data_IF_144954502847
#
_entry.id   IF_144954502847
#
_cell.length_a   1.000
_cell.length_b   1.000
_cell.length_c   1.000
_cell.angle_alpha   90.00
_cell.angle_beta   90.00
_cell.angle_gamma   90.00
#
_symmetry.space_group_name_H-M   'P 1'
#
loop_
_entity.id
_entity.type
_entity.pdbx_description
1 polymer ?
#
# COMPACT_ATOMS: atom_id res chain seq x y z
N UNK A 1 28.05 -30.48 13.30
CA UNK A 1 27.19 -29.80 14.69
C UNK A 1 27.40 -28.34 14.56
N UNK A 2 27.20 -27.28 13.58
CA UNK A 2 27.51 -26.11 13.25
C UNK A 2 25.98 -25.37 12.42
N UNK A 3 25.01 -26.38 12.58
CA UNK A 3 24.12 -25.74 11.71
C UNK A 3 23.20 -25.60 12.58
N UNK A 4 22.99 -25.45 13.76
CA UNK A 4 21.77 -25.48 14.57
C UNK A 4 21.96 -24.08 15.49
N UNK A 5 23.04 -23.41 15.20
CA UNK A 5 22.67 -21.75 15.85
C UNK A 5 22.40 -20.62 15.31
N UNK A 6 22.44 -20.68 13.96
CA UNK A 6 21.62 -19.49 13.38
C UNK A 6 20.01 -19.51 13.48
N UNK A 7 19.58 -19.76 13.53
CA UNK A 7 17.78 -19.87 13.84
C UNK A 7 17.85 -19.29 15.23
N UNK A 8 18.13 -18.92 16.16
CA UNK A 8 17.71 -18.31 17.18
C UNK A 8 16.85 -16.73 17.07
N UNK A 9 15.58 -16.93 17.06
CA UNK A 9 14.28 -15.80 16.42
C UNK A 9 14.71 -14.27 17.80
N UNK A 10 15.35 -14.13 17.18
CA UNK A 10 15.68 -12.49 17.62
C UNK A 10 14.05 -12.08 18.13
N UNK A 11 12.95 -12.44 19.15
CA UNK A 11 12.33 -12.45 20.58
C UNK A 11 12.58 -10.57 20.76
N UNK A 12 12.64 -9.78 19.74
CA UNK A 12 12.89 -8.29 20.50
C UNK A 12 11.10 -7.48 20.17
N UNK A 13 10.89 -7.02 21.21
CA UNK A 13 10.00 -5.73 20.92
C UNK A 13 9.97 -5.29 19.89
N UNK A 14 10.91 -5.32 19.01
CA UNK A 14 10.32 -4.46 17.33
C UNK A 14 9.60 -5.08 16.25
N UNK A 15 10.06 -6.73 16.82
CA UNK A 15 8.70 -7.52 15.85
C UNK A 15 7.18 -6.87 15.85
N UNK A 16 6.66 -7.01 17.41
CA UNK A 16 5.48 -6.99 17.15
C UNK A 16 5.43 -5.22 16.63
N UNK A 17 5.83 -4.35 16.85
CA UNK A 17 5.86 -2.77 16.76
C UNK A 17 5.63 -2.69 14.93
N UNK A 18 6.49 -3.16 14.27
CA UNK A 18 6.37 -3.54 12.79
C UNK A 18 5.34 -4.29 12.50
N UNK A 19 4.73 -5.43 13.06
CA UNK A 19 3.73 -5.50 12.83
C UNK A 19 2.66 -4.92 12.76
N UNK A 20 2.47 -4.00 13.75
CA UNK A 20 1.56 -2.69 13.86
C UNK A 20 1.84 -1.89 13.29
N UNK A 21 2.69 -1.30 12.23
CA UNK A 21 3.30 -0.34 11.66
C UNK A 21 2.65 -0.93 10.21
N UNK A 22 3.05 -2.24 9.80
CA UNK A 22 2.59 -2.44 8.94
C UNK A 22 0.91 -2.66 8.33
N UNK A 23 0.44 -3.47 9.43
CA UNK A 23 -1.19 -3.35 9.79
C UNK A 23 -1.66 -1.68 9.45
N UNK A 24 -1.30 -0.51 10.22
CA UNK A 24 -1.42 0.47 10.17
C UNK A 24 -1.30 1.27 8.84
N UNK A 25 -0.12 0.86 8.09
CA UNK A 25 -0.26 1.45 6.49
C UNK A 25 -0.88 0.66 5.79
N UNK A 26 -1.34 -0.74 5.91
CA UNK A 26 -1.92 -1.39 5.00
C UNK A 26 -3.46 -0.77 5.01
N UNK A 27 -4.10 -0.84 6.26
CA UNK A 27 -5.34 -0.10 6.98
C UNK A 27 -5.15 1.13 5.76
N UNK A 28 -4.20 2.53 6.41
CA UNK A 28 -4.51 3.75 5.46
C UNK A 28 -4.57 3.26 3.95
N UNK A 29 -4.10 2.23 2.87
CA UNK A 29 -3.81 1.92 1.94
C UNK A 29 -5.28 1.90 1.37
N UNK A 30 -5.82 0.73 2.17
CA UNK A 30 -7.78 0.59 1.68
C UNK A 30 -8.86 1.81 1.91
N UNK A 31 -8.10 2.19 2.73
CA UNK A 31 -8.95 3.88 2.95
C UNK A 31 -8.93 4.79 2.10
N UNK A 32 -7.83 4.85 1.50
CA UNK A 32 -7.08 5.65 0.21
C UNK A 32 -7.71 5.08 -1.07
N UNK A 33 -7.98 3.82 -1.07
CA UNK A 33 -8.52 3.19 -2.47
C UNK A 33 -10.01 3.78 -2.20
N UNK A 34 -10.57 3.72 -1.00
CA UNK A 34 -12.82 3.94 -1.10
C UNK A 34 -12.81 4.68 -1.21
N UNK A 35 -11.81 5.98 -0.68
CA UNK A 35 -12.40 7.88 -0.65
C UNK A 35 -12.60 8.18 -1.61
N UNK A 36 -12.65 8.26 -2.81
CA UNK A 36 -12.99 8.75 -4.25
C UNK A 36 -14.40 8.44 -4.56
N UNK A 37 -14.42 7.10 -4.06
CA UNK A 37 -16.07 6.30 -4.15
C UNK A 37 -16.99 6.59 -3.14
N UNK A 38 -16.54 7.10 -1.78
CA UNK A 38 -17.30 7.38 -0.88
C UNK A 38 -17.44 9.37 -1.19
N UNK A 39 -16.69 10.11 -1.83
CA UNK A 39 -16.84 11.23 -2.88
C UNK A 39 -17.26 11.54 -3.82
N UNK A 40 -17.94 10.16 -4.47
CA UNK A 40 -18.11 10.29 -5.60
C UNK A 40 -19.09 11.36 -6.02
N UNK A 41 -20.74 11.12 -5.68
CA UNK A 41 -21.92 12.31 -5.74
C UNK A 41 -21.08 13.72 -5.68
N UNK A 42 -20.45 13.83 -4.65
CA UNK A 42 -19.50 15.53 -4.54
C UNK A 42 -18.63 15.43 -5.59
N UNK A 43 -17.93 15.15 -6.14
CA UNK A 43 -16.51 14.82 -6.81
C UNK A 43 -17.53 14.65 -8.61
N UNK A 44 -18.46 14.17 -8.80
CA UNK A 44 -19.21 14.69 -10.14
C UNK A 44 -19.96 15.37 -10.27
N UNK A 45 -20.31 15.98 -8.97
CA UNK A 45 -21.85 17.13 -9.45
C UNK A 45 -20.60 18.51 -9.92
N UNK A 46 -19.12 18.74 -8.77
CA UNK A 46 -18.32 19.36 -8.78
C UNK A 46 -17.49 19.38 -10.07
N UNK A 47 -17.29 18.56 -11.03
CA UNK A 47 -16.35 18.49 -12.09
C UNK A 47 -17.22 18.35 -13.52
N UNK A 48 -18.75 17.86 -13.10
CA UNK A 48 -19.37 17.20 -14.35
C UNK A 48 -19.28 16.36 -14.78
N UNK A 49 -19.14 15.46 -14.13
CA UNK A 49 -18.39 13.54 -14.50
C UNK A 49 -19.42 12.99 -14.80
N UNK A 50 -19.33 12.00 -16.03
CA UNK A 50 -19.86 11.27 -16.28
C UNK A 50 -19.76 10.04 -15.41
N UNK A 51 -20.87 9.26 -15.39
CA UNK A 51 -20.29 7.87 -14.52
C UNK A 51 -19.11 7.30 -14.79
N UNK A 52 -19.00 6.89 -16.12
CA UNK A 52 -17.79 6.86 -16.96
C UNK A 52 -16.52 7.14 -16.75
N UNK A 53 -16.61 8.25 -16.91
CA UNK A 53 -15.52 8.64 -16.62
C UNK A 53 -15.00 9.01 -15.37
N UNK A 54 -16.48 8.97 -14.61
CA UNK A 54 -15.43 8.71 -12.74
C UNK A 54 -15.07 7.53 -13.04
N UNK A 55 -15.49 6.26 -13.70
CA UNK A 55 -15.51 4.77 -13.63
C UNK A 55 -13.66 4.48 -14.26
N UNK A 56 -13.84 5.47 -15.59
CA UNK A 56 -12.60 5.29 -16.24
C UNK A 56 -11.24 5.81 -15.20
N UNK A 57 -11.62 6.99 -14.41
CA UNK A 57 -10.36 7.91 -13.55
C UNK A 57 -10.33 6.86 -12.18
N UNK A 58 -11.57 6.24 -11.92
CA UNK A 58 -10.96 4.99 -10.55
C UNK A 58 -10.33 3.95 -11.21
N UNK A 59 -10.74 3.14 -12.59
CA UNK A 59 -9.82 2.26 -13.24
C UNK A 59 -8.55 2.49 -13.33
N UNK A 60 -8.16 4.17 -13.59
CA UNK A 60 -6.67 4.26 -13.93
C UNK A 60 -5.52 3.83 -12.54
N UNK A 61 -6.12 3.86 -11.35
CA UNK A 61 -5.21 2.89 -9.72
C UNK A 61 -4.80 1.80 -10.68
N UNK A 62 -5.65 0.50 -10.78
CA UNK A 62 -5.56 -0.99 -11.42
C UNK A 62 -4.94 -0.27 -12.67
N UNK A 63 -4.63 -0.04 -13.82
CA UNK A 63 -4.30 -0.11 -15.18
C UNK A 63 -2.84 0.20 -14.39
N UNK A 64 -1.68 1.21 -13.70
CA UNK A 64 -0.71 1.42 -13.17
C UNK A 64 -0.36 0.67 -12.21
N UNK A 65 -1.05 0.25 -11.43
CA UNK A 65 -0.71 -0.58 -9.58
C UNK A 65 -0.01 -2.27 -9.90
N UNK A 66 -1.36 -2.66 -10.76
CA UNK A 66 -0.64 -3.80 -11.26
C UNK A 66 0.61 -4.57 -12.18
N UNK A 67 1.02 -3.78 -13.30
CA UNK A 67 2.26 -4.12 -13.51
C UNK A 67 3.43 -3.33 -12.60
N UNK A 68 2.81 -2.11 -11.72
CA UNK A 68 4.12 -1.58 -11.25
C UNK A 68 4.62 -2.60 -10.03
N UNK A 69 3.39 -3.45 -9.81
CA UNK A 69 3.73 -4.52 -8.86
C UNK A 69 5.18 -5.59 -8.90
N UNK A 70 5.49 -6.05 -10.35
CA UNK A 70 6.79 -6.62 -10.71
C UNK A 70 7.27 -5.50 -10.15
N UNK A 71 7.72 -4.27 -10.79
CA UNK A 71 8.81 -3.29 -10.33
C UNK A 71 9.04 -3.49 -8.96
N UNK A 72 7.85 -3.29 -8.34
CA UNK A 72 8.06 -2.96 -6.79
C UNK A 72 8.98 -4.35 -6.00
N UNK A 73 8.36 -5.25 -6.80
CA UNK A 73 9.38 -6.98 -6.34
C UNK A 73 10.13 -6.44 -6.62
N UNK A 74 10.80 -6.57 -7.91
CA UNK A 74 12.23 -6.21 -8.06
C UNK A 74 13.06 -4.94 -7.29
N UNK A 75 11.94 -3.89 -7.11
CA UNK A 75 12.70 -3.21 -6.66
C UNK A 75 13.12 -3.34 -5.07
N UNK A 76 12.87 -3.80 -4.73
CA UNK A 76 12.54 -4.36 -3.14
C UNK A 76 13.61 -5.73 -2.85
N UNK A 77 14.06 -6.37 -4.10
CA UNK A 77 15.34 -7.05 -4.09
C UNK A 77 16.55 -6.19 -4.05
N UNK A 78 16.33 -5.08 -4.80
CA UNK A 78 17.81 -4.04 -4.70
C UNK A 78 18.05 -3.09 -3.71
N UNK A 79 16.60 -3.01 -2.90
CA UNK A 79 16.32 -1.65 -2.11
C UNK A 79 16.55 -2.53 -0.64
N UNK A 80 16.51 -1.37 0.00
CA UNK A 80 16.24 -2.42 1.78
C UNK A 80 14.08 -2.41 1.57
N UNK A 81 13.82 -3.30 1.72
CA UNK A 81 12.24 -3.32 2.00
C UNK A 81 11.23 -2.25 2.63
N UNK A 82 12.36 -1.75 4.17
CA UNK A 82 11.79 -0.45 4.79
C UNK A 82 11.91 0.82 3.78
N UNK A 83 12.88 0.92 3.52
CA UNK A 83 13.12 2.19 2.27
C UNK A 83 12.15 2.18 1.24
N UNK A 84 11.86 0.91 0.82
CA UNK A 84 10.97 1.00 -0.53
C UNK A 84 9.34 1.18 -0.36
N UNK A 85 9.55 0.65 1.02
CA UNK A 85 8.37 0.58 1.38
C UNK A 85 7.63 2.30 2.06
N UNK A 86 8.64 3.05 2.56
CA UNK A 86 8.34 4.33 2.96
C UNK A 86 8.62 5.08 1.88
N UNK A 87 9.08 5.12 0.92
CA UNK A 87 9.03 5.80 -0.57
C UNK A 87 7.86 5.70 -1.10
N UNK A 88 7.04 4.19 -1.38
CA UNK A 88 5.98 3.64 -1.80
C UNK A 88 4.71 4.73 -0.18
N UNK A 89 5.05 4.78 0.15
CA UNK A 89 4.56 5.55 1.41
C UNK A 89 4.35 6.60 1.08
N UNK A 90 5.22 7.45 1.14
CA UNK A 90 5.34 8.93 0.70
C UNK A 90 4.46 9.24 -0.83
N UNK A 91 4.82 8.34 -1.16
CA UNK A 91 4.31 9.14 -3.18
C UNK A 91 2.70 9.09 -2.42
N UNK A 92 1.98 7.44 -1.96
CA UNK A 92 0.41 7.42 -2.22
C UNK A 92 0.22 8.38 -1.45
N UNK A 93 0.63 8.70 -0.04
CA UNK A 93 0.02 10.01 1.02
C UNK A 93 0.39 10.91 0.33
N UNK A 94 0.89 11.81 -0.62
CA UNK A 94 1.80 12.81 -1.30
C UNK A 94 0.41 12.72 -2.26
N UNK A 95 -0.10 11.78 -3.21
CA UNK A 95 -1.12 11.91 -4.10
C UNK A 95 -2.32 12.21 -3.67
N UNK A 96 -2.80 11.68 -1.97
CA UNK A 96 -3.50 11.34 -1.09
C UNK A 96 -4.02 13.05 -0.84
N UNK A 97 -3.20 13.40 -0.68
CA UNK A 97 -2.94 14.75 -0.10
C UNK A 97 -3.53 16.16 -1.32
N UNK A 98 -2.68 15.72 -2.55
CA UNK A 98 -3.11 16.61 -3.96
C UNK A 98 -4.44 16.55 -4.74
N UNK A 99 -5.26 14.93 -4.01
CA UNK A 99 -6.36 15.37 -4.22
C UNK A 99 -7.58 15.92 -3.68
N UNK A 100 -7.08 16.47 -2.73
CA UNK A 100 -8.12 17.47 -1.81
C UNK A 100 -7.96 19.16 -2.73
N UNK A 101 -6.55 18.99 -3.83
CA UNK A 101 -6.38 20.24 -4.38
C UNK A 101 -6.75 19.87 -5.73
N UNK A 102 -7.35 18.86 -6.15
CA UNK A 102 -7.54 18.23 -8.07
C UNK A 102 -8.97 19.36 -8.01
N UNK A 103 -8.35 19.86 -9.55
CA UNK A 103 -9.03 21.19 -10.81
C UNK A 103 -10.07 20.55 -11.25
N UNK A 104 -10.43 19.05 -11.22
CA UNK A 104 -10.90 18.69 -12.83
C UNK A 104 -10.64 16.62 -13.24
N UNK A 105 -11.21 16.40 -13.99
CA UNK A 105 -11.06 15.12 -14.24
C UNK A 105 -9.15 14.42 -14.57
N UNK A 106 -8.59 15.64 -15.14
CA UNK A 106 -7.24 15.37 -15.67
C UNK A 106 -6.05 15.21 -14.39
N UNK A 107 -6.37 16.07 -13.43
CA UNK A 107 -5.88 16.20 -12.30
C UNK A 107 -5.81 14.79 -11.47
N UNK A 108 -7.50 14.28 -11.34
CA UNK A 108 -7.90 13.22 -10.20
C UNK A 108 -7.64 12.21 -10.83
N UNK A 109 -7.24 12.00 -12.48
CA UNK A 109 -6.72 10.55 -12.79
C UNK A 109 -5.32 10.09 -12.93
N UNK A 110 -4.71 11.79 -12.97
CA UNK A 110 -2.92 11.85 -12.67
C UNK A 110 -2.86 11.68 -11.34
N UNK A 111 -3.58 11.57 -10.45
CA UNK A 111 -3.35 11.83 -8.97
C UNK A 111 -4.03 10.10 -8.86
N UNK A 112 -4.56 9.40 -9.20
CA UNK A 112 -4.95 7.60 -9.37
C UNK A 112 -3.68 7.02 -9.90
N UNK A 113 -3.06 7.40 -10.93
CA UNK A 113 -1.81 6.96 -11.50
C UNK A 113 -0.79 7.03 -10.15
N UNK A 114 -0.68 7.92 -10.15
CA UNK A 114 0.68 8.29 -8.92
C UNK A 114 0.28 7.05 -7.74
N UNK A 115 -0.94 7.59 -6.99
CA UNK A 115 -1.32 6.48 -6.14
C UNK A 115 -1.28 5.14 -6.39
N UNK A 116 -1.94 4.44 -7.69
CA UNK A 116 -1.57 3.24 -7.78
C UNK A 116 -0.32 2.88 -8.15
N UNK A 117 0.86 3.80 -8.25
CA UNK A 117 2.22 3.79 -8.36
C UNK A 117 2.52 3.43 -6.70
N UNK A 118 2.55 4.78 -6.21
CA UNK A 118 3.47 4.60 -5.00
C UNK A 118 2.58 3.43 -4.03
N UNK A 119 0.81 2.77 -3.90
CA UNK A 119 0.57 1.61 -3.30
C UNK A 119 1.20 -0.01 -3.75
N UNK A 120 1.41 0.39 -4.77
CA UNK A 120 2.40 -1.06 -5.46
C UNK A 120 3.74 -1.85 -5.12
N UNK A 121 4.19 -0.97 -3.94
CA UNK A 121 5.38 -1.52 -3.35
C UNK A 121 4.90 -1.80 -2.35
N UNK A 122 3.09 -1.88 -1.80
CA UNK A 122 3.22 -2.19 -0.09
C UNK A 122 2.92 -3.85 0.18
N UNK A 123 2.84 -4.22 -0.57
CA UNK A 123 2.63 -6.20 -0.62
C UNK A 123 3.76 -6.61 -0.55
N UNK A 124 4.82 -6.37 -1.72
CA UNK A 124 5.65 -6.79 -2.07
C UNK A 124 6.66 -6.44 -0.62
N UNK A 125 7.08 -5.66 -0.43
CA UNK A 125 8.04 -4.97 0.78
C UNK A 125 7.03 -6.01 2.45
N UNK A 126 5.86 -5.89 2.07
CA UNK A 126 4.96 -6.41 3.85
C UNK A 126 5.75 -7.54 4.02
N UNK A 127 5.16 -8.63 3.09
CA UNK A 127 5.79 -9.98 2.16
C UNK A 127 7.06 -10.09 2.82
N UNK A 128 8.39 -9.16 2.59
CA UNK A 128 9.33 -9.01 2.78
C UNK A 128 9.80 -8.96 4.24
N UNK A 129 9.56 -8.09 4.72
CA UNK A 129 9.48 -7.53 6.11
C UNK A 129 9.06 -8.54 7.22
N UNK A 130 7.87 -8.74 7.05
CA UNK A 130 7.19 -10.28 7.73
C UNK A 130 8.45 -11.31 7.72
N UNK A 131 8.54 -11.36 6.62
CA UNK A 131 9.66 -12.69 6.88
C UNK A 131 10.79 -12.66 7.42
N UNK A 132 11.66 -11.51 6.93
CA UNK A 132 12.34 -11.47 8.06
C UNK A 132 12.15 -11.01 9.70
N UNK A 133 11.32 -10.63 9.91
CA UNK A 133 11.24 -10.29 11.26
C UNK A 133 10.45 -10.89 11.84
N UNK A 134 9.41 -11.66 11.28
CA UNK A 134 8.70 -13.08 12.43
C UNK A 134 9.17 -14.26 11.84
N UNK A 135 8.91 -15.11 13.12
CA UNK A 135 9.53 -16.45 13.06
C UNK A 135 8.26 -16.62 12.60
N UNK A 136 8.46 -18.09 11.49
CA UNK A 136 7.81 -18.64 10.91
C UNK A 136 6.50 -19.46 11.45
N UNK A 137 6.54 -19.76 12.59
CA UNK A 137 5.68 -20.45 13.37
C UNK A 137 4.10 -19.22 13.62
N UNK A 138 4.69 -18.04 13.66
CA UNK A 138 4.38 -17.20 13.70
C UNK A 138 3.88 -16.13 12.82
N UNK A 139 3.94 -16.95 12.02
CA UNK A 139 3.47 -15.88 10.02
C UNK A 139 2.48 -15.62 10.05
N UNK A 140 1.67 -16.90 10.26
CA UNK A 140 0.20 -16.98 9.78
C UNK A 140 -0.86 -15.85 10.76
N UNK A 141 -0.61 -15.85 12.04
CA UNK A 141 -1.04 -14.87 12.81
C UNK A 141 -0.38 -13.32 12.59
N UNK A 142 0.89 -13.20 12.01
CA UNK A 142 0.88 -11.82 11.58
C UNK A 142 0.28 -11.47 10.61
N UNK A 143 0.46 -12.03 9.32
CA UNK A 143 -0.58 -11.97 7.87
C UNK A 143 -2.10 -11.74 8.67
N UNK A 144 -2.90 -12.82 9.55
CA UNK A 144 -3.88 -12.21 10.02
C UNK A 144 -4.30 -11.11 10.58
N UNK A 145 -3.25 -10.50 11.60
CA UNK A 145 -3.17 -9.25 11.90
C UNK A 145 -3.52 -8.24 11.07
N UNK A 146 -2.51 -8.19 10.18
CA UNK A 146 -2.41 -7.28 9.22
C UNK A 146 -3.28 -7.35 8.18
N UNK A 147 -3.99 -8.40 7.43
CA UNK A 147 -4.72 -8.74 7.24
C UNK A 147 -6.30 -8.48 8.22
N UNK A 148 -6.41 -8.24 8.92
CA UNK A 148 -7.92 -8.40 10.04
C UNK A 148 -8.34 -6.69 10.16
N UNK A 149 -7.19 -5.88 9.58
CA UNK A 149 -7.28 -4.20 9.33
C UNK A 149 -7.69 -4.19 7.93
N UNK A 150 -8.23 -5.18 7.46
CA UNK A 150 -8.68 -4.96 5.89
C UNK A 150 -10.05 -5.05 5.89
N UNK A 151 -10.95 -5.90 6.94
CA UNK A 151 -12.44 -5.81 6.91
C UNK A 151 -12.29 -5.30 8.01
N UNK A 152 -12.64 -4.33 8.95
CA UNK A 152 -12.82 -2.96 9.82
C UNK A 152 -12.59 -1.73 9.35
#
# INVERSE_FOLDING_TARGET
>A
MAVAELTRPRRGSGGATLVALLAAAIFINYIDRGNLATAAPLIKDEFRLSNFQFGVMTSAFFWIYTPSQLLAAWLTDRLNPCCALALGFAVWSAATALTGFAGGFATLFALRLVLGLGESAAFPCMSKLLARHVAPSSLGIANGFVNAGLWL
#
